data_IF_497354314382
#
_entry.id   IF_497354314382
#
_cell.length_a   1.000
_cell.length_b   1.000
_cell.length_c   1.000
_cell.angle_alpha   90.00
_cell.angle_beta   90.00
_cell.angle_gamma   90.00
#
_symmetry.space_group_name_H-M   'P 1'
#
loop_
_entity.id
_entity.type
_entity.pdbx_description
1 polymer ?
#
# COMPACT_ATOMS: atom_id res chain seq x y z
N UNK A 1 -115.15 -50.47 16.65
CA UNK A 1 -113.58 -49.42 17.38
C UNK A 1 -112.60 -49.75 16.74
N UNK A 2 -112.30 -49.76 15.17
CA UNK A 2 -110.38 -50.13 14.56
C UNK A 2 -109.99 -48.92 14.74
N UNK A 3 -108.74 -49.43 15.40
CA UNK A 3 -107.75 -48.67 15.48
C UNK A 3 -106.74 -48.64 14.53
N UNK A 4 -106.54 -47.86 13.77
CA UNK A 4 -105.07 -47.79 12.51
C UNK A 4 -103.95 -47.52 12.99
N UNK A 5 -103.44 -48.43 12.50
CA UNK A 5 -101.93 -48.53 12.67
C UNK A 5 -100.86 -48.31 11.93
N UNK A 6 -100.30 -46.76 12.05
CA UNK A 6 -99.58 -46.23 11.15
C UNK A 6 -98.28 -47.28 11.19
N UNK A 7 -98.30 -47.43 9.61
CA UNK A 7 -96.52 -48.19 9.59
C UNK A 7 -95.71 -47.13 9.47
N UNK A 8 -94.68 -47.18 10.28
CA UNK A 8 -93.32 -46.35 10.19
C UNK A 8 -92.27 -46.44 8.92
N UNK A 9 -92.18 -45.98 7.32
CA UNK A 9 -91.08 -46.01 6.97
C UNK A 9 -90.16 -45.72 7.59
N UNK A 10 -88.95 -46.18 8.05
CA UNK A 10 -88.11 -46.60 8.25
C UNK A 10 -86.83 -47.19 7.56
N UNK A 11 -85.43 -46.81 6.32
CA UNK A 11 -84.54 -47.44 6.23
C UNK A 11 -84.15 -49.08 7.04
N UNK A 12 -84.15 -49.89 6.29
CA UNK A 12 -84.37 -51.46 6.78
C UNK A 12 -82.97 -51.56 6.91
N UNK A 13 -82.10 -51.54 8.34
CA UNK A 13 -80.82 -51.97 8.65
C UNK A 13 -79.93 -52.43 7.66
N UNK A 14 -80.56 -53.52 6.71
CA UNK A 14 -80.32 -54.80 5.73
C UNK A 14 -79.41 -53.21 4.41
N UNK A 15 -80.14 -52.80 4.21
CA UNK A 15 -79.43 -51.58 2.73
C UNK A 15 -78.47 -50.55 3.13
N UNK A 16 -78.23 -50.71 4.24
CA UNK A 16 -77.08 -49.82 5.32
C UNK A 16 -75.30 -49.44 4.01
N UNK A 17 -75.12 -50.70 4.20
CA UNK A 17 -74.02 -51.07 3.64
C UNK A 17 -73.61 -51.02 1.89
N UNK A 18 -74.93 -50.61 1.17
CA UNK A 18 -75.12 -50.85 0.09
C UNK A 18 -75.17 -49.43 -0.60
N UNK A 19 -75.92 -48.45 0.35
CA UNK A 19 -76.11 -47.00 0.27
C UNK A 19 -74.43 -46.26 0.70
N UNK A 20 -73.64 -46.68 1.34
CA UNK A 20 -72.48 -46.77 2.14
C UNK A 20 -71.17 -46.65 1.20
N UNK A 21 -71.69 -47.94 0.26
CA UNK A 21 -70.18 -48.09 -0.74
C UNK A 21 -71.05 -47.04 -2.03
N UNK A 22 -72.38 -46.84 -2.05
CA UNK A 22 -72.51 -45.74 -3.55
C UNK A 22 -72.07 -44.70 -2.91
N UNK A 23 -71.97 -44.11 -1.60
CA UNK A 23 -71.44 -42.75 -1.20
C UNK A 23 -69.74 -43.15 -1.17
N UNK A 24 -69.39 -43.97 -0.96
CA UNK A 24 -67.72 -44.26 -0.99
C UNK A 24 -67.59 -44.37 -2.71
N UNK A 25 -68.38 -44.92 -3.39
CA UNK A 25 -67.57 -45.18 -4.93
C UNK A 25 -67.89 -43.58 -5.65
N UNK A 26 -69.03 -42.74 -5.03
CA UNK A 26 -69.18 -41.30 -5.37
C UNK A 26 -68.20 -40.33 -5.08
N UNK A 27 -67.77 -40.69 -3.71
CA UNK A 27 -66.48 -39.47 -3.32
C UNK A 27 -65.03 -40.48 -3.98
N UNK A 28 -64.92 -41.32 -4.33
CA UNK A 28 -64.07 -41.91 -5.26
C UNK A 28 -64.26 -41.31 -6.65
N UNK A 29 -64.76 -41.51 -7.08
CA UNK A 29 -66.00 -40.31 -8.41
C UNK A 29 -65.36 -39.52 -8.50
N UNK A 30 -65.93 -38.18 -7.13
CA UNK A 30 -65.53 -36.86 -7.32
C UNK A 30 -63.92 -36.67 -7.21
N UNK A 31 -63.69 -37.67 -6.48
CA UNK A 31 -62.37 -36.98 -6.16
C UNK A 31 -61.21 -37.63 -7.45
N UNK A 32 -61.40 -38.15 -8.35
CA UNK A 32 -61.21 -38.34 -9.58
C UNK A 32 -61.46 -37.30 -10.77
N UNK A 33 -62.67 -36.99 -10.51
CA UNK A 33 -62.83 -35.91 -11.22
C UNK A 33 -62.75 -34.50 -10.84
N UNK A 34 -61.92 -34.27 -9.56
CA UNK A 34 -61.55 -33.01 -9.29
C UNK A 34 -59.77 -32.84 -8.71
N UNK A 35 -59.73 -34.05 -8.81
CA UNK A 35 -58.08 -34.55 -8.41
C UNK A 35 -57.37 -34.19 -9.60
N UNK A 36 -57.99 -34.75 -10.85
CA UNK A 36 -57.26 -34.50 -12.38
C UNK A 36 -57.86 -33.23 -13.13
N UNK A 37 -57.92 -31.87 -12.59
CA UNK A 37 -58.24 -31.07 -13.33
C UNK A 37 -56.86 -30.35 -13.45
N UNK A 38 -56.18 -30.76 -14.01
CA UNK A 38 -54.76 -29.61 -14.62
C UNK A 38 -54.96 -28.29 -14.86
N UNK A 39 -55.03 -27.00 -13.89
CA UNK A 39 -55.05 -26.19 -14.44
C UNK A 39 -53.98 -25.12 -15.82
N UNK A 40 -55.38 -24.93 -16.99
CA UNK A 40 -54.82 -24.65 -18.03
C UNK A 40 -55.15 -23.23 -18.64
N UNK A 41 -53.98 -22.37 -19.09
CA UNK A 41 -54.34 -21.15 -19.45
C UNK A 41 -54.05 -20.91 -21.03
N UNK A 42 -54.68 -20.06 -21.16
CA UNK A 42 -54.71 -19.90 -23.16
C UNK A 42 -53.54 -18.21 -22.76
N UNK A 43 -52.89 -18.39 -23.53
CA UNK A 43 -51.58 -17.44 -23.28
C UNK A 43 -51.57 -16.88 -25.16
N UNK A 44 -51.04 -15.66 -25.64
CA UNK A 44 -50.67 -15.40 -27.10
C UNK A 44 -48.96 -15.53 -27.09
N UNK A 45 -48.21 -16.41 -27.87
CA UNK A 45 -47.36 -16.68 -28.48
C UNK A 45 -46.02 -15.47 -28.53
N UNK A 46 -46.76 -13.98 -29.06
CA UNK A 46 -46.19 -13.04 -29.49
C UNK A 46 -45.64 -12.77 -28.30
N UNK A 47 -46.11 -12.60 -26.91
CA UNK A 47 -45.72 -11.87 -25.65
C UNK A 47 -44.76 -12.78 -24.77
N UNK A 48 -44.09 -14.01 -25.73
CA UNK A 48 -43.26 -14.79 -24.82
C UNK A 48 -42.19 -14.87 -25.33
N UNK A 49 -41.10 -14.76 -24.74
CA UNK A 49 -39.82 -15.40 -24.89
C UNK A 49 -39.09 -16.62 -25.04
N UNK A 50 -38.80 -17.26 -26.26
CA UNK A 50 -38.74 -18.70 -26.16
C UNK A 50 -37.60 -19.17 -26.37
N UNK A 51 -36.95 -19.63 -25.49
CA UNK A 51 -35.15 -19.86 -25.77
C UNK A 51 -34.92 -21.58 -25.94
N UNK A 52 -34.03 -21.64 -26.49
CA UNK A 52 -33.82 -23.39 -26.87
C UNK A 52 -32.44 -23.71 -25.76
N UNK A 53 -32.62 -24.87 -25.10
CA UNK A 53 -31.61 -25.46 -24.09
C UNK A 53 -30.75 -25.81 -25.13
N UNK A 54 -29.33 -25.72 -25.14
CA UNK A 54 -28.12 -26.19 -25.67
C UNK A 54 -26.94 -26.48 -24.75
N UNK A 55 -26.74 -27.51 -25.64
CA UNK A 55 -25.12 -27.86 -24.83
C UNK A 55 -24.25 -27.35 -25.71
N UNK A 56 -23.13 -27.06 -24.62
CA UNK A 56 -21.80 -26.03 -24.53
C UNK A 56 -21.23 -25.72 -23.51
N UNK A 57 -20.03 -25.42 -23.58
CA UNK A 57 -18.86 -24.45 -22.64
C UNK A 57 -19.80 -23.75 -21.44
N UNK A 58 -19.92 -24.40 -20.50
CA UNK A 58 -20.26 -23.25 -19.37
C UNK A 58 -18.69 -22.66 -18.89
N UNK A 59 -19.02 -21.14 -19.33
CA UNK A 59 -17.35 -20.94 -18.55
C UNK A 59 -18.60 -19.72 -17.62
N UNK A 60 -17.89 -20.20 -15.80
CA UNK A 60 -18.09 -19.24 -14.94
C UNK A 60 -17.65 -18.25 -15.06
N UNK A 61 -17.71 -16.87 -14.57
CA UNK A 61 -17.39 -15.75 -14.52
C UNK A 61 -18.28 -14.81 -14.03
N UNK A 62 -17.58 -13.80 -13.35
CA UNK A 62 -17.99 -12.31 -12.92
C UNK A 62 -17.75 -11.61 -13.92
N UNK A 63 -18.76 -10.59 -14.25
CA UNK A 63 -18.55 -9.22 -15.01
C UNK A 63 -18.74 -8.39 -13.71
N UNK A 64 -17.12 -7.33 -14.04
CA UNK A 64 -17.29 -6.30 -12.89
C UNK A 64 -16.34 -5.29 -13.66
N UNK A 65 -16.52 -3.76 -12.94
CA UNK A 65 -15.68 -2.70 -13.67
C UNK A 65 -14.54 -3.28 -12.72
N UNK A 66 -13.48 -2.67 -13.58
CA UNK A 66 -11.98 -2.14 -12.75
C UNK A 66 -11.40 -0.84 -13.30
N UNK A 67 -11.15 -0.13 -12.68
CA UNK A 67 -10.43 1.15 -13.10
C UNK A 67 -8.83 1.13 -12.71
N UNK A 68 -7.79 1.60 -13.67
CA UNK A 68 -6.92 1.38 -14.55
C UNK A 68 -6.09 2.58 -13.10
N UNK A 69 -5.07 2.26 -12.74
CA UNK A 69 -3.99 3.18 -11.79
C UNK A 69 -2.84 2.68 -12.11
N UNK A 70 -1.52 3.70 -12.09
CA UNK A 70 -0.20 3.34 -12.04
C UNK A 70 0.23 2.02 -11.33
N UNK A 71 1.22 1.58 -11.53
CA UNK A 71 1.86 0.58 -10.49
C UNK A 71 2.19 0.95 -9.35
N UNK A 72 2.68 2.41 -9.46
CA UNK A 72 3.10 3.12 -8.42
C UNK A 72 2.84 4.35 -8.51
N UNK A 73 2.38 5.19 -7.37
CA UNK A 73 2.21 6.35 -6.85
C UNK A 73 3.11 6.58 -6.02
N UNK A 74 4.11 7.77 -6.38
CA UNK A 74 4.94 8.32 -4.98
C UNK A 74 4.48 9.34 -4.97
N UNK A 75 3.96 9.92 -3.44
CA UNK A 75 3.73 11.10 -2.79
C UNK A 75 5.11 12.42 -3.19
N UNK A 76 4.59 13.33 -3.41
CA UNK A 76 5.93 14.54 -3.25
C UNK A 76 5.58 15.38 -2.18
N UNK A 77 6.35 14.90 -1.17
CA UNK A 77 6.59 16.10 0.34
C UNK A 77 7.74 16.39 0.14
N UNK A 78 7.93 18.05 0.82
CA UNK A 78 9.28 18.46 0.73
C UNK A 78 10.11 18.09 2.08
N UNK A 79 11.47 18.12 1.87
CA UNK A 79 11.94 17.76 3.47
C UNK A 79 12.27 18.86 4.35
N UNK A 80 12.06 19.90 3.76
CA UNK A 80 12.43 21.36 4.06
C UNK A 80 11.07 22.23 3.86
N UNK A 81 10.78 22.97 4.90
CA UNK A 81 9.61 23.82 4.49
C UNK A 81 9.93 25.59 4.08
N UNK A 82 9.22 26.10 3.05
CA UNK A 82 9.60 27.01 2.70
C UNK A 82 8.33 27.60 1.83
N UNK A 83 8.85 29.06 1.33
CA UNK A 83 7.96 29.92 0.49
C UNK A 83 7.69 29.31 -1.26
N UNK A 84 7.20 28.75 -1.71
CA UNK A 84 7.04 28.63 -3.44
C UNK A 84 7.61 30.06 -3.95
N UNK A 85 8.95 29.63 -4.65
CA UNK A 85 9.33 30.85 -5.68
C UNK A 85 8.88 30.34 -6.95
N UNK A 86 9.34 29.39 -7.30
CA UNK A 86 8.87 28.67 -8.82
C UNK A 86 8.55 27.33 -8.99
N UNK A 87 7.75 26.89 -9.87
CA UNK A 87 6.95 25.55 -10.06
C UNK A 87 7.94 25.59 -11.94
N UNK A 88 8.53 24.14 -11.53
CA UNK A 88 9.33 24.12 -12.21
C UNK A 88 9.06 22.84 -13.37
N UNK A 89 8.37 22.56 -13.11
CA UNK A 89 7.45 21.16 -13.69
C UNK A 89 5.86 21.58 -13.77
N UNK A 90 5.02 21.51 -14.26
CA UNK A 90 3.63 21.48 -14.36
C UNK A 90 3.07 20.05 -14.83
N UNK A 91 1.50 19.64 -14.31
CA UNK A 91 0.84 18.41 -14.30
C UNK A 91 0.73 18.12 -15.64
N UNK A 92 1.04 17.34 -15.48
CA UNK A 92 0.97 15.84 -17.16
C UNK A 92 2.38 16.43 -17.61
N UNK A 93 3.17 16.95 -17.17
CA UNK A 93 4.45 16.88 -17.09
C UNK A 93 5.48 15.52 -17.14
N UNK A 94 6.04 15.05 -17.94
CA UNK A 94 7.04 13.82 -18.01
C UNK A 94 7.98 13.98 -17.02
N UNK A 95 8.65 13.88 -15.93
CA UNK A 95 9.45 13.94 -15.20
C UNK A 95 10.76 12.91 -14.95
N UNK A 96 12.21 12.95 -15.08
CA UNK A 96 12.69 11.68 -14.43
C UNK A 96 13.01 12.18 -12.85
N UNK A 97 13.75 11.12 -12.48
CA UNK A 97 14.16 10.56 -10.91
C UNK A 97 15.71 11.85 -11.11
N UNK A 98 14.95 12.40 -10.06
CA UNK A 98 16.07 13.65 -9.95
C UNK A 98 15.59 15.18 -10.18
N UNK A 99 14.89 15.24 -10.81
CA UNK A 99 14.54 16.59 -12.02
C UNK A 99 13.82 17.30 -10.77
N UNK A 100 13.73 18.35 -10.87
CA UNK A 100 13.26 19.83 -10.18
C UNK A 100 11.71 20.03 -10.17
N UNK A 101 10.98 19.87 -9.71
CA UNK A 101 9.29 19.73 -9.62
C UNK A 101 9.31 21.44 -9.01
N UNK A 102 9.92 21.89 -8.38
CA UNK A 102 9.50 23.47 -7.07
C UNK A 102 10.72 23.71 -6.71
N UNK A 103 10.93 24.88 -6.72
CA UNK A 103 12.03 25.56 -5.81
C UNK A 103 10.75 26.32 -4.25
N UNK A 104 11.61 26.33 -3.49
CA UNK A 104 11.14 26.79 -2.20
C UNK A 104 12.16 27.71 -1.67
N UNK A 105 11.67 28.24 -1.03
CA UNK A 105 12.86 29.90 -0.35
C UNK A 105 12.16 30.06 1.39
N UNK A 106 13.37 29.48 1.68
CA UNK A 106 13.27 29.68 3.63
C UNK A 106 14.64 30.53 4.06
N UNK A 107 13.96 31.47 4.86
CA UNK A 107 14.84 32.94 4.88
C UNK A 107 15.44 32.47 6.27
N UNK A 108 14.48 31.54 7.36
CA UNK A 108 15.06 30.78 8.84
C UNK A 108 16.51 29.83 8.34
N UNK A 109 16.21 29.02 7.46
CA UNK A 109 17.59 27.97 7.19
C UNK A 109 18.49 28.92 6.42
N UNK A 110 18.67 30.09 5.70
CA UNK A 110 19.55 30.80 5.23
C UNK A 110 20.33 31.51 6.25
N UNK A 111 20.06 32.21 7.63
CA UNK A 111 20.30 33.01 8.80
C UNK A 111 20.73 31.59 9.36
N UNK A 112 20.25 30.60 9.38
CA UNK A 112 21.03 29.48 10.35
C UNK A 112 22.50 29.06 9.62
N UNK A 113 22.28 29.14 8.33
CA UNK A 113 23.69 28.57 7.99
C UNK A 113 24.68 29.86 8.22
N UNK A 114 24.58 31.17 7.89
CA UNK A 114 25.02 32.12 8.03
C UNK A 114 25.39 32.32 9.60
N UNK A 115 24.63 31.96 10.44
CA UNK A 115 25.07 31.71 11.71
C UNK A 115 26.00 30.39 12.39
N UNK A 116 25.89 30.11 11.18
CA UNK A 116 26.93 28.24 11.65
C UNK A 116 27.94 28.75 11.09
N UNK A 117 28.27 29.42 10.00
CA UNK A 117 29.42 29.66 9.28
C UNK A 117 30.09 31.06 10.23
N UNK A 118 29.32 31.71 10.92
CA UNK A 118 30.03 33.10 11.36
C UNK A 118 31.03 32.45 12.82
N UNK A 119 30.14 31.15 13.49
CA UNK A 119 30.17 30.56 14.66
C UNK A 119 31.94 29.72 14.16
N UNK A 120 31.73 28.72 13.41
CA UNK A 120 32.99 28.07 12.66
C UNK A 120 34.29 28.96 12.24
N UNK A 121 34.09 30.69 11.99
CA UNK A 121 35.01 31.13 11.61
C UNK A 121 35.44 31.72 12.93
N UNK A 122 34.58 31.79 13.83
CA UNK A 122 35.21 32.44 15.03
C UNK A 122 35.86 31.83 15.68
N UNK A 123 35.46 30.23 16.04
CA UNK A 123 36.35 29.28 16.51
C UNK A 123 37.42 29.42 15.57
N UNK A 124 37.43 29.30 14.50
CA UNK A 124 38.88 29.06 13.44
C UNK A 124 40.01 30.17 13.63
N UNK A 125 39.24 31.29 14.14
CA UNK A 125 40.39 32.38 14.61
C UNK A 125 40.78 32.49 16.01
N UNK A 126 40.23 31.71 17.18
CA UNK A 126 40.41 31.23 18.59
C UNK A 126 41.48 30.29 18.41
N UNK A 127 40.98 29.22 17.42
CA UNK A 127 42.30 28.39 17.24
C UNK A 127 44.11 28.98 17.17
N UNK A 128 43.83 29.78 15.75
CA UNK A 128 44.54 30.56 15.79
C UNK A 128 45.31 31.32 16.86
N UNK A 129 44.51 32.24 17.69
CA UNK A 129 45.36 33.16 18.32
C UNK A 129 45.78 32.11 19.54
N UNK A 130 45.09 30.60 19.78
CA UNK A 130 45.51 30.09 20.73
C UNK A 130 47.07 29.49 20.25
N UNK A 131 47.23 29.15 18.84
CA UNK A 131 48.35 28.58 18.21
C UNK A 131 49.55 29.42 18.61
N UNK A 132 49.41 31.08 18.41
CA UNK A 132 50.03 32.10 18.44
C UNK A 132 50.93 32.30 19.75
N UNK A 133 49.80 32.21 20.68
CA UNK A 133 50.28 32.59 22.16
C UNK A 133 50.89 31.29 22.74
N UNK A 134 50.50 29.61 22.45
CA UNK A 134 51.43 28.60 22.50
C UNK A 134 52.33 28.80 22.23
N UNK A 135 52.97 29.35 20.61
CA UNK A 135 54.16 29.28 19.77
C UNK A 135 54.81 30.32 20.61
N UNK A 136 54.26 31.44 21.25
CA UNK A 136 55.16 32.44 22.09
C UNK A 136 55.45 31.90 23.40
N UNK A 137 54.72 31.30 24.13
CA UNK A 137 55.43 30.22 25.09
C UNK A 137 56.36 29.31 25.43
N UNK A 138 56.22 28.59 24.08
CA UNK A 138 57.19 27.86 23.85
C UNK A 138 58.62 28.40 23.87
N UNK A 139 58.99 29.31 23.16
CA UNK A 139 60.19 30.48 22.87
C UNK A 139 60.08 30.64 24.12
N UNK A 140 59.79 31.41 24.70
CA UNK A 140 59.73 31.89 26.25
C UNK A 140 60.34 30.90 26.99
N UNK A 141 59.36 29.66 27.15
CA UNK A 141 60.18 28.52 27.76
C UNK A 141 61.57 28.15 27.54
N UNK A 142 61.63 28.06 26.11
CA UNK A 142 63.11 27.52 25.70
C UNK A 142 64.27 28.41 26.39
N UNK A 143 63.67 29.86 26.26
CA UNK A 143 64.86 30.49 26.23
C UNK A 143 65.32 30.60 27.83
N UNK A 144 64.10 30.64 28.82
CA UNK A 144 64.22 29.91 30.08
C UNK A 144 65.17 28.51 30.36
N UNK A 145 64.67 27.96 29.84
CA UNK A 145 65.79 26.57 30.31
C UNK A 145 67.66 26.58 29.49
N UNK A 146 67.74 27.24 28.15
CA UNK A 146 68.93 28.28 28.20
C UNK A 146 69.20 28.11 29.06
N UNK A 147 68.47 29.57 29.65
CA UNK A 147 69.45 30.40 30.87
C UNK A 147 69.83 29.62 32.14
N UNK A 148 69.16 28.48 32.46
CA UNK A 148 69.15 27.93 33.70
C UNK A 148 70.20 26.72 32.93
N UNK A 149 70.41 26.14 32.11
CA UNK A 149 71.49 25.11 31.39
C UNK A 149 72.98 26.02 31.68
N UNK A 150 73.09 27.47 31.08
CA UNK A 150 74.00 28.22 31.34
C UNK A 150 74.78 28.59 33.02
N UNK A 151 73.39 28.51 33.52
CA UNK A 151 73.47 28.65 35.37
C UNK A 151 74.27 27.40 35.41
N UNK A 152 73.58 26.64 35.41
CA UNK A 152 73.95 24.61 35.84
C UNK A 152 75.77 25.11 34.97
N UNK A 153 75.99 25.01 34.32
CA UNK A 153 77.14 24.70 33.75
C UNK A 153 78.56 26.20 34.41
N UNK A 154 77.78 26.63 35.00
CA UNK A 154 78.94 28.16 35.20
C UNK A 154 78.79 27.68 36.77
N UNK A 155 78.10 27.38 37.37
CA UNK A 155 78.57 26.73 39.00
C UNK A 155 78.89 25.27 39.12
N UNK A 156 78.45 24.35 38.48
CA UNK A 156 79.55 23.62 38.25
C UNK A 156 81.09 23.66 37.74
N UNK A 157 81.13 24.66 36.93
CA UNK A 157 82.80 25.16 36.77
C UNK A 157 83.31 25.57 38.46
N UNK A 158 82.43 26.67 38.81
CA UNK A 158 82.77 26.95 40.01
C UNK A 158 83.14 26.05 41.30
N UNK A 159 81.79 25.01 41.27
CA UNK A 159 82.28 23.76 42.67
C UNK A 159 83.45 22.54 41.97
N UNK A 160 83.80 22.73 40.54
CA UNK A 160 85.01 22.27 40.48
C UNK A 160 86.59 22.49 40.28
N UNK A 161 86.53 23.88 40.39
CA UNK A 161 87.56 24.77 40.74
C UNK A 161 87.45 25.11 42.60
N UNK A 162 86.66 25.03 43.06
CA UNK A 162 86.63 25.06 44.46
C UNK A 162 86.37 23.81 45.37
N UNK A 163 86.35 22.45 45.01
CA UNK A 163 86.40 21.19 45.15
C UNK A 163 88.47 21.27 45.28
N UNK A 164 89.04 21.38 43.51
CA UNK A 164 90.45 21.26 43.66
C UNK A 164 90.71 22.29 44.92
N UNK A 165 90.26 23.54 45.22
CA UNK A 165 91.08 24.38 45.89
C UNK A 165 91.14 23.91 47.65
N UNK A 166 90.20 23.15 47.90
CA UNK A 166 89.66 22.70 49.23
C UNK A 166 90.73 21.34 49.23
N UNK A 167 90.42 20.60 48.81
CA UNK A 167 91.17 19.80 48.44
C UNK A 167 93.07 20.03 48.41
N UNK A 168 93.85 20.95 48.27
CA UNK A 168 95.13 21.73 48.14
C UNK A 168 94.69 22.39 49.77
N UNK A 169 94.05 22.45 50.35
CA UNK A 169 94.14 23.29 51.52
C UNK A 169 93.50 25.02 51.65
N UNK A 170 93.49 25.54 50.35
CA UNK A 170 93.42 26.83 49.64
C UNK A 170 92.24 28.12 49.71
N UNK A 171 91.21 26.85 50.44
CA UNK A 171 90.11 27.68 50.82
C UNK A 171 89.26 26.81 52.04
N UNK A 172 88.11 27.55 52.68
CA UNK A 172 87.72 27.19 54.22
C UNK A 172 86.33 26.16 53.42
N UNK A 173 86.26 25.06 54.04
CA UNK A 173 85.11 23.94 53.99
C UNK A 173 84.07 25.17 54.17
N UNK A 174 83.29 25.84 54.31
CA UNK A 174 82.20 26.93 54.26
C UNK A 174 81.95 26.95 52.80
N UNK A 175 83.13 27.96 52.12
CA UNK A 175 83.62 28.56 50.53
C UNK A 175 82.99 26.77 50.14
N UNK A 176 83.54 25.68 50.32
CA UNK A 176 83.39 24.62 49.22
C UNK A 176 82.09 24.15 49.45
N UNK A 177 81.35 24.28 50.67
CA UNK A 177 80.00 24.33 50.82
C UNK A 177 79.43 24.15 50.34
N UNK A 178 79.63 26.22 50.23
CA UNK A 178 78.59 27.14 49.64
C UNK A 178 78.45 26.56 47.90
N UNK A 179 80.03 26.44 47.42
CA UNK A 179 80.24 26.28 45.83
C UNK A 179 79.23 24.95 45.37
N UNK A 180 78.91 23.78 46.50
CA UNK A 180 78.36 22.95 46.01
C UNK A 180 76.79 22.75 46.36
N UNK A 181 76.73 23.43 47.24
CA UNK A 181 74.88 23.77 47.82
C UNK A 181 74.69 24.59 46.44
N UNK A 182 75.11 25.33 45.91
CA UNK A 182 74.51 26.34 45.11
C UNK A 182 74.45 25.77 43.20
N UNK A 183 75.41 24.52 43.33
CA UNK A 183 75.32 23.61 42.09
C UNK A 183 74.27 22.74 42.37
N UNK A 184 74.02 22.00 43.34
CA UNK A 184 73.40 21.42 43.69
C UNK A 184 71.58 22.32 43.24
N UNK A 185 71.90 23.33 44.17
CA UNK A 185 70.03 24.37 43.95
C UNK A 185 70.14 24.11 42.01
N UNK A 186 71.07 24.81 41.65
CA UNK A 186 70.74 24.84 39.95
C UNK A 186 70.15 23.67 39.43
N UNK A 187 71.23 22.92 39.99
CA UNK A 187 70.67 21.26 39.41
C UNK A 187 69.11 20.87 39.24
N UNK A 188 68.85 21.06 40.66
CA UNK A 188 67.09 20.81 41.01
C UNK A 188 66.58 22.09 40.30
N UNK A 189 67.00 23.39 40.17
CA UNK A 189 66.00 23.85 39.42
C UNK A 189 66.04 23.71 37.77
N UNK A 190 67.46 23.35 37.33
CA UNK A 190 66.64 22.70 35.49
C UNK A 190 66.36 21.62 35.70
N UNK A 191 66.34 20.37 36.75
CA UNK A 191 65.35 19.07 36.55
C UNK A 191 63.76 19.71 36.74
N UNK A 192 63.45 20.49 37.78
CA UNK A 192 62.35 21.07 38.19
C UNK A 192 61.84 21.69 36.54
N UNK A 193 62.22 22.58 35.89
CA UNK A 193 61.78 23.15 34.83
C UNK A 193 61.80 22.41 33.69
N UNK A 194 62.63 20.98 33.38
CA UNK A 194 62.24 19.97 32.31
C UNK A 194 61.20 19.06 32.61
N UNK A 195 60.98 18.87 33.44
CA UNK A 195 59.36 18.39 34.49
C UNK A 195 58.39 19.17 34.17
N UNK A 196 58.39 20.64 34.44
CA UNK A 196 57.29 21.71 34.03
C UNK A 196 57.14 21.49 32.44
N UNK A 197 58.24 21.89 31.83
CA UNK A 197 57.84 21.78 30.09
C UNK A 197 57.42 20.76 29.72
N UNK A 198 57.90 19.30 29.76
CA UNK A 198 57.54 17.95 29.69
C UNK A 198 55.56 18.17 29.68
N UNK A 199 54.86 18.55 31.06
CA UNK A 199 53.97 18.57 31.26
C UNK A 199 53.35 19.59 30.55
N UNK A 200 53.83 20.68 30.33
CA UNK A 200 53.28 21.75 29.11
C UNK A 200 53.23 21.34 28.15
N UNK A 201 53.93 20.53 27.42
CA UNK A 201 53.94 20.60 26.22
C UNK A 201 52.67 19.17 26.34
N UNK A 202 52.52 18.44 27.09
CA UNK A 202 51.62 17.23 27.14
C UNK A 202 49.93 18.10 27.37
N UNK A 203 49.78 19.23 28.23
CA UNK A 203 48.78 19.90 28.08
C UNK A 203 48.41 20.44 26.40
N UNK A 204 49.46 21.28 26.05
CA UNK A 204 49.41 21.95 25.08
C UNK A 204 48.84 20.97 23.80
N UNK A 205 49.50 19.79 23.82
CA UNK A 205 48.94 18.74 22.73
C UNK A 205 47.31 18.59 22.56
N UNK A 206 46.67 17.68 24.29
CA UNK A 206 45.96 17.62 24.70
C UNK A 206 44.82 19.19 24.35
N UNK A 207 45.31 19.96 24.75
CA UNK A 207 44.38 21.06 24.55
C UNK A 207 44.40 21.42 22.36
N UNK A 208 45.33 21.48 22.09
CA UNK A 208 45.15 21.41 20.72
C UNK A 208 44.19 20.47 20.27
N UNK A 209 44.57 19.12 20.23
CA UNK A 209 43.66 18.18 19.86
C UNK A 209 42.17 18.12 19.87
N UNK A 210 41.41 18.86 21.45
CA UNK A 210 40.25 19.00 21.50
C UNK A 210 39.90 20.50 21.05
N UNK A 211 40.50 21.15 20.76
CA UNK A 211 40.24 22.83 19.85
C UNK A 211 39.89 21.96 18.46
N UNK A 212 40.73 21.27 18.12
CA UNK A 212 40.87 20.99 16.18
C UNK A 212 39.69 19.87 16.46
N UNK A 213 39.38 18.57 17.46
CA UNK A 213 38.29 18.11 17.40
C UNK A 213 36.53 18.76 17.21
N UNK A 214 36.81 19.57 17.85
CA UNK A 214 35.85 21.17 18.10
C UNK A 214 35.58 21.22 16.83
N UNK A 215 36.70 22.19 15.83
CA UNK A 215 36.46 22.65 14.79
C UNK A 215 36.25 21.46 14.17
N UNK A 216 36.42 19.88 13.11
CA UNK A 216 36.17 19.46 12.85
C UNK A 216 34.67 18.82 13.35
N UNK A 217 33.67 18.62 14.30
CA UNK A 217 32.42 18.97 14.76
C UNK A 217 31.88 19.95 14.09
N UNK A 218 32.11 21.03 14.03
CA UNK A 218 31.93 22.16 13.79
C UNK A 218 31.91 22.35 11.96
N UNK A 219 32.54 22.00 11.54
CA UNK A 219 32.75 22.05 10.21
C UNK A 219 31.77 20.77 9.26
N UNK A 220 32.04 19.41 10.26
CA UNK A 220 30.45 19.10 10.04
C UNK A 220 28.92 19.50 9.87
N UNK A 221 28.49 20.41 11.43
CA UNK A 221 27.46 20.82 11.42
C UNK A 221 27.28 21.62 10.15
N UNK A 222 27.86 22.90 9.76
CA UNK A 222 28.02 23.73 8.33
C UNK A 222 27.78 23.21 7.37
N UNK A 223 28.14 21.56 7.31
CA UNK A 223 28.11 21.11 5.69
C UNK A 223 26.60 20.64 5.82
N UNK A 224 26.03 20.46 7.06
CA UNK A 224 24.97 19.25 7.41
C UNK A 224 23.90 20.24 7.06
N UNK A 225 24.05 21.40 7.63
CA UNK A 225 23.03 22.92 7.28
C UNK A 225 23.08 23.11 5.71
N UNK A 226 24.09 23.15 5.13
CA UNK A 226 24.43 23.70 4.09
C UNK A 226 23.35 22.23 3.05
N UNK A 227 24.07 21.56 2.96
CA UNK A 227 22.75 20.33 2.72
C UNK A 227 21.22 20.26 2.70
N UNK A 228 21.12 21.11 3.66
CA UNK A 228 19.64 21.14 3.87
C UNK A 228 18.76 22.00 2.89
N UNK A 229 19.79 23.24 2.33
CA UNK A 229 19.68 23.95 1.44
C UNK A 229 19.06 23.84 0.24
N UNK A 230 19.59 22.63 -0.41
CA UNK A 230 19.42 21.44 -1.28
C UNK A 230 18.29 21.06 -1.49
N UNK A 231 17.44 20.59 -0.43
CA UNK A 231 16.68 20.15 -0.36
C UNK A 231 15.41 20.69 -0.20
N UNK A 232 15.42 22.56 -0.66
CA UNK A 232 14.86 23.49 -1.03
C UNK A 232 14.28 22.79 -2.42
N UNK A 233 15.24 22.29 -3.28
CA UNK A 233 14.84 22.06 -4.63
C UNK A 233 14.00 20.35 -4.51
N UNK A 234 12.41 20.52 -4.85
CA UNK A 234 11.63 19.60 -4.49
C UNK A 234 11.24 18.66 -5.62
N UNK A 235 12.50 17.63 -5.63
CA UNK A 235 13.03 16.99 -6.88
C UNK A 235 12.34 16.11 -6.80
N UNK A 236 11.89 14.63 -7.85
CA UNK A 236 10.49 13.61 -8.28
C UNK A 236 12.35 12.19 -7.81
N UNK A 237 11.34 11.68 -6.88
CA UNK A 237 12.25 10.39 -6.28
C UNK A 237 11.58 9.25 -7.53
N UNK A 238 11.28 9.37 -8.61
CA UNK A 238 11.28 8.82 -9.90
C UNK A 238 10.91 8.96 -11.03
N UNK A 239 10.89 7.75 -12.30
CA UNK A 239 10.93 8.44 -13.34
C UNK A 239 8.64 7.96 -13.72
N UNK A 240 8.08 9.18 -14.13
CA UNK A 240 6.95 9.06 -14.33
C UNK A 240 6.36 10.26 -15.00
N UNK A 241 5.29 10.45 -14.81
CA UNK A 241 4.33 11.47 -15.29
C UNK A 241 3.61 12.58 -14.15
N UNK A 242 4.03 13.89 -13.78
CA UNK A 242 3.77 14.52 -12.70
C UNK A 242 2.05 14.87 -12.70
N UNK A 243 1.24 14.02 -11.71
CA UNK A 243 -0.01 14.30 -11.53
C UNK A 243 -0.38 15.02 -11.51
N UNK A 244 -1.26 15.70 -10.11
CA UNK A 244 -1.59 16.58 -9.39
C UNK A 244 -0.23 17.35 -8.61
N UNK A 245 -0.23 18.43 -8.85
CA UNK A 245 0.40 19.56 -7.83
C UNK A 245 -0.54 20.63 -7.32
N UNK A 246 -0.72 20.01 -6.20
CA UNK A 246 -1.51 21.08 -5.22
C UNK A 246 -0.27 22.46 -4.72
N UNK A 247 -0.21 22.94 -5.55
CA UNK A 247 0.89 24.63 -4.69
C UNK A 247 1.00 25.74 -5.84
N UNK A 248 0.76 26.93 -4.98
CA UNK A 248 0.62 27.98 -5.60
C UNK A 248 2.13 28.90 -5.83
N UNK A 249 2.41 29.78 -6.38
CA UNK A 249 3.59 31.04 -6.35
C UNK A 249 2.94 31.80 -4.66
N UNK A 250 3.93 31.63 -4.11
CA UNK A 250 3.89 32.58 -2.39
C UNK A 250 3.44 31.78 -1.38
N UNK A 251 2.78 30.67 -1.68
CA UNK A 251 2.38 29.88 -0.93
C UNK A 251 3.72 29.00 -0.07
N UNK A 252 2.72 29.49 1.38
CA UNK A 252 4.10 29.29 2.28
C UNK A 252 3.96 27.11 2.65
N UNK A 253 4.94 26.15 2.37
CA UNK A 253 4.59 25.02 2.66
C UNK A 253 5.54 24.39 3.56
N UNK A 254 5.13 23.21 4.24
CA UNK A 254 5.30 22.64 5.67
C UNK A 254 6.41 21.36 5.02
N UNK A 255 7.30 20.92 6.50
CA UNK A 255 8.02 19.91 5.60
C UNK A 255 7.29 18.75 6.49
N UNK A 256 7.30 18.09 4.83
CA UNK A 256 6.56 16.50 5.07
C UNK A 256 4.79 16.70 4.25
N UNK A 257 4.66 17.49 4.38
CA UNK A 257 3.08 18.11 3.65
C UNK A 257 3.15 17.67 2.15
N UNK A 258 2.29 16.98 2.13
CA UNK A 258 1.79 16.42 0.65
C UNK A 258 1.70 17.13 -0.47
N UNK A 259 2.37 17.38 -1.39
CA UNK A 259 2.13 18.67 -2.44
C UNK A 259 1.58 18.18 -3.79
N UNK A 260 1.75 17.22 -3.71
CA UNK A 260 1.19 16.46 -5.49
C UNK A 260 1.93 14.52 -5.53
N UNK A 261 2.00 14.29 -6.63
CA UNK A 261 2.37 12.64 -6.51
C UNK A 261 2.86 12.83 -8.35
N UNK A 262 3.83 11.69 -8.20
CA UNK A 262 4.50 11.03 -9.69
C UNK A 262 4.01 10.14 -9.69
N UNK A 263 3.24 9.63 -11.46
CA UNK A 263 2.80 8.03 -11.49
C UNK A 263 3.39 7.68 -12.22
N UNK A 264 4.52 6.61 -12.09
CA UNK A 264 4.50 5.55 -12.74
C UNK A 264 3.27 5.04 -13.70
N UNK A 265 3.96 5.70 -14.74
CA UNK A 265 3.11 4.85 -16.03
C UNK A 265 4.37 4.04 -16.85
N UNK A 266 5.54 3.31 -16.34
CA UNK A 266 5.30 1.95 -16.74
C UNK A 266 5.05 0.80 -17.20
N UNK A 267 3.74 0.56 -16.34
CA UNK A 267 2.98 -0.15 -16.06
C UNK A 267 1.78 0.18 -15.24
N UNK A 268 0.67 -0.62 -15.83
CA UNK A 268 -0.66 -0.27 -15.01
C UNK A 268 -0.96 -1.30 -14.72
N UNK A 269 -2.41 -1.44 -13.27
CA UNK A 269 -2.55 -2.14 -12.78
C UNK A 269 -4.09 -2.02 -12.78
N UNK A 270 -5.55 -2.83 -12.72
CA UNK A 270 -6.60 -2.74 -12.50
C UNK A 270 -6.94 -2.97 -11.26
N UNK A 271 -7.89 -2.06 -11.08
CA UNK A 271 -7.99 -2.32 -9.20
C UNK A 271 -10.09 -2.36 -9.42
N UNK A 272 -10.18 -3.57 -9.09
CA UNK A 272 -11.61 -3.82 -9.37
C UNK A 272 -11.89 -3.91 -7.58
N UNK A 273 -13.63 -3.62 -7.52
CA UNK A 273 -14.18 -3.55 -6.72
C UNK A 273 -15.43 -4.88 -6.67
N UNK A 274 -14.94 -5.94 -5.98
CA UNK A 274 -16.02 -7.16 -6.25
C UNK A 274 -16.95 -7.25 -5.25
N UNK A 275 -17.93 -7.83 -5.27
CA UNK A 275 -19.34 -8.03 -4.01
C UNK A 275 -18.76 -9.36 -3.15
N UNK A 276 -18.50 -8.84 -1.70
CA UNK A 276 -18.08 -9.98 -0.98
C UNK A 276 -18.92 -11.88 -1.15
N UNK A 277 -19.86 -11.69 -1.95
CA UNK A 277 -20.26 -12.80 -2.37
C UNK A 277 -19.33 -13.72 -2.69
N UNK A 278 -18.13 -13.11 -3.39
CA UNK A 278 -17.53 -13.76 -4.28
C UNK A 278 -16.08 -14.09 -3.78
N UNK A 279 -15.87 -13.70 -2.56
CA UNK A 279 -14.91 -13.76 -1.23
C UNK A 279 -14.06 -14.73 -1.74
N UNK A 280 -14.64 -15.61 -1.26
CA UNK A 280 -13.82 -17.34 -1.23
C UNK A 280 -13.65 -17.79 -2.86
N UNK A 281 -13.94 -17.34 -3.55
CA UNK A 281 -14.18 -17.86 -4.79
C UNK A 281 -13.11 -17.13 -5.51
N UNK A 282 -12.85 -15.70 -5.13
CA UNK A 282 -11.25 -14.96 -6.50
C UNK A 282 -10.45 -15.32 -5.22
N UNK A 283 -9.22 -15.76 -5.79
CA UNK A 283 -8.15 -16.11 -5.53
C UNK A 283 -7.53 -15.46 -6.41
N UNK A 284 -5.56 -15.22 -5.63
CA UNK A 284 -4.45 -15.04 -6.39
C UNK A 284 -4.18 -15.61 -7.63
N UNK A 285 -3.95 -15.22 -8.95
CA UNK A 285 -3.89 -16.38 -10.32
C UNK A 285 -4.54 -16.57 -10.93
N UNK A 286 -6.01 -16.01 -10.75
CA UNK A 286 -7.12 -16.47 -11.70
C UNK A 286 -7.15 -15.81 -13.09
N UNK A 287 -7.35 -16.08 -13.82
CA UNK A 287 -7.26 -15.36 -15.44
C UNK A 287 -8.91 -14.44 -15.46
N UNK A 288 -8.72 -12.97 -15.79
CA UNK A 288 -9.49 -12.48 -16.42
C UNK A 288 -9.47 -12.26 -17.51
N UNK A 289 -10.47 -11.45 -18.37
CA UNK A 289 -10.32 -10.65 -19.59
C UNK A 289 -11.12 -9.18 -19.81
N UNK A 290 -10.30 -8.53 -20.45
CA UNK A 290 -10.81 -7.39 -20.91
C UNK A 290 -11.44 -7.04 -22.19
N UNK A 291 -12.29 -6.54 -22.62
CA UNK A 291 -12.76 -6.49 -24.33
C UNK A 291 -12.27 -4.61 -24.48
N UNK A 292 -11.48 -4.02 -25.14
CA UNK A 292 -11.50 -3.15 -25.81
C UNK A 292 -11.40 -3.01 -27.32
N UNK A 293 -12.64 -2.28 -28.24
CA UNK A 293 -12.05 -2.32 -29.73
C UNK A 293 -12.09 -3.03 -30.01
N UNK A 294 -12.71 -4.51 -29.91
CA UNK A 294 -12.79 -6.09 -31.17
C UNK A 294 -11.41 -6.74 -29.98
N UNK A 295 -10.32 -6.35 -29.59
CA UNK A 295 -9.48 -7.22 -29.11
C UNK A 295 -9.85 -7.58 -27.71
N UNK A 296 -9.18 -8.27 -27.32
CA UNK A 296 -9.52 -9.48 -25.76
C UNK A 296 -8.13 -9.11 -25.19
N UNK A 297 -8.09 -8.23 -23.64
CA UNK A 297 -6.31 -8.64 -23.31
C UNK A 297 -6.39 -9.42 -22.35
N UNK A 298 -5.49 -10.40 -22.07
CA UNK A 298 -5.64 -11.40 -20.74
C UNK A 298 -5.21 -10.78 -19.13
N UNK A 299 -5.15 -10.74 -18.43
CA UNK A 299 -5.28 -10.38 -17.16
C UNK A 299 -5.15 -11.39 -16.09
N UNK A 300 -4.28 -11.23 -14.85
CA UNK A 300 -4.36 -12.07 -14.01
C UNK A 300 -4.43 -11.45 -12.63
N UNK A 301 -4.96 -12.31 -11.74
CA UNK A 301 -5.30 -11.27 -10.54
C UNK A 301 -4.03 -11.54 -9.63
N UNK A 302 -3.51 -10.18 -9.61
CA UNK A 302 -2.32 -9.99 -8.48
C UNK A 302 -2.63 -10.08 -6.97
N UNK A 303 -3.61 -9.67 -6.17
CA UNK A 303 -3.88 -9.37 -5.32
C UNK A 303 -5.37 -9.26 -4.75
N UNK A 304 -5.51 -9.70 -3.52
CA UNK A 304 -7.24 -9.68 -3.24
C UNK A 304 -6.53 -8.78 -1.79
N UNK A 305 -7.48 -8.07 -1.44
CA UNK A 305 -7.36 -7.33 -0.24
C UNK A 305 -8.80 -8.03 0.58
N UNK A 306 -8.58 -8.56 1.51
CA UNK A 306 -9.36 -9.53 2.62
C UNK A 306 -10.64 -8.31 3.27
N UNK A 307 -9.88 -7.08 3.30
CA UNK A 307 -10.90 -6.30 4.02
C UNK A 307 -12.06 -5.89 2.90
N UNK A 308 -13.38 -6.16 3.44
CA UNK A 308 -14.64 -5.44 3.29
C UNK A 308 -15.28 -4.06 3.36
N UNK A 309 -15.12 -3.23 2.40
CA UNK A 309 -16.10 -2.54 2.70
C UNK A 309 -17.21 -1.97 1.70
N UNK A 310 -18.34 -1.83 2.76
CA UNK A 310 -19.73 -1.52 1.87
C UNK A 310 -20.28 -2.53 1.31
N UNK A 311 -19.89 -3.92 1.70
CA UNK A 311 -20.35 -4.89 1.10
C UNK A 311 -19.11 -5.58 -0.02
N UNK A 312 -18.24 -4.81 -0.19
CA UNK A 312 -17.32 -5.05 -1.62
C UNK A 312 -15.86 -5.14 -0.81
N UNK A 313 -15.50 -6.15 -1.72
CA UNK A 313 -13.22 -6.16 -1.25
C UNK A 313 -13.35 -5.54 -2.60
N UNK A 314 -11.68 -5.28 -2.44
CA UNK A 314 -10.81 -5.29 -3.46
C UNK A 314 -10.05 -5.82 -4.13
N UNK A 315 -9.79 -6.06 -5.47
CA UNK A 315 -9.02 -6.75 -6.20
C UNK A 315 -7.74 -5.98 -7.28
N UNK A 316 -6.82 -6.37 -7.46
CA UNK A 316 -5.83 -5.84 -8.37
C UNK A 316 -5.68 -7.09 -9.88
N UNK A 317 -5.62 -6.68 -10.44
CA UNK A 317 -5.11 -7.62 -11.75
C UNK A 317 -4.42 -6.66 -12.48
N UNK A 318 -3.64 -7.75 -13.18
CA UNK A 318 -2.46 -7.03 -14.11
C UNK A 318 -2.45 -7.55 -15.66
N UNK A 319 -1.63 -7.01 -16.81
CA UNK A 319 -1.65 -7.61 -17.75
C UNK A 319 -0.83 -8.35 -17.80
N UNK A 320 -0.93 -9.68 -18.41
CA UNK A 320 -0.45 -10.62 -18.64
C UNK A 320 0.99 -10.77 -19.81
N UNK A 321 0.24 -10.04 -21.06
CA UNK A 321 0.93 -10.04 -22.41
C UNK A 321 0.84 -8.26 -23.00
N UNK A 322 0.03 -8.41 -23.71
CA UNK A 322 -0.51 -6.79 -24.05
C UNK A 322 -1.36 -5.97 -23.35
N UNK A 323 -0.97 -4.60 -23.53
CA UNK A 323 -2.33 -3.99 -22.41
C UNK A 323 -2.66 -2.74 -23.82
N UNK A 324 -3.87 -2.19 -23.71
CA UNK A 324 -3.94 -1.32 -24.43
C UNK A 324 -3.33 0.08 -24.55
N UNK A 325 -2.97 0.09 -26.09
CA UNK A 325 -1.88 1.38 -26.52
C UNK A 325 -1.73 2.80 -25.63
N UNK A 326 -3.79 3.21 -25.92
CA UNK A 326 -3.79 4.52 -25.21
C UNK A 326 -4.67 4.21 -23.78
N UNK A 327 -3.77 3.59 -22.51
CA UNK A 327 -4.80 3.22 -21.68
C UNK A 327 -4.17 4.57 -20.53
N UNK A 328 -5.02 5.13 -19.71
CA UNK A 328 -4.69 6.05 -19.00
C UNK A 328 -5.07 5.92 -17.43
N UNK A 329 -4.71 6.04 -16.42
CA UNK A 329 -5.25 6.07 -15.33
C UNK A 329 -6.35 7.01 -14.53
N UNK A 330 -7.16 6.54 -14.25
CA UNK A 330 -8.63 6.31 -14.12
C UNK A 330 -9.77 5.47 -14.35
N UNK A 331 -9.75 5.74 -16.19
CA UNK A 331 -9.92 4.53 -17.45
C UNK A 331 -10.71 3.83 -16.62
N UNK A 332 -11.99 3.59 -16.64
CA UNK A 332 -13.02 2.39 -16.14
C UNK A 332 -13.22 1.05 -17.13
N UNK A 333 -12.83 -0.08 -17.39
CA UNK A 333 -12.92 -1.06 -18.34
C UNK A 333 -14.04 -2.32 -17.27
N UNK A 334 -14.85 -3.06 -18.43
CA UNK A 334 -15.38 -4.12 -18.25
C UNK A 334 -14.71 -4.96 -18.06
N UNK A 335 -14.58 -6.00 -17.12
CA UNK A 335 -13.79 -7.16 -17.10
C UNK A 335 -14.59 -8.68 -16.63
N UNK A 336 -14.05 -9.69 -17.02
CA UNK A 336 -14.76 -11.02 -16.92
C UNK A 336 -13.85 -11.63 -16.20
N UNK A 337 -13.82 -12.09 -15.20
CA UNK A 337 -13.02 -12.75 -13.81
C UNK A 337 -13.36 -14.23 -13.84
N UNK A 338 -12.79 -15.20 -14.53
CA UNK A 338 -13.10 -16.30 -14.22
C UNK A 338 -12.85 -17.15 -13.00
N UNK A 339 -14.25 -18.06 -12.66
CA UNK A 339 -13.81 -18.44 -11.50
C UNK A 339 -13.78 -19.88 -11.51
N UNK A 340 -13.70 -19.97 -12.58
CA UNK A 340 -13.41 -21.49 -12.77
C UNK A 340 -13.26 -22.48 -14.00
N UNK A 341 -12.77 -23.57 -13.93
CA UNK A 341 -12.64 -23.55 -15.63
C UNK A 341 -13.72 -24.04 -16.50
N UNK A 342 -13.52 -23.83 -17.44
CA UNK A 342 -14.77 -24.25 -19.15
C UNK A 342 -15.11 -25.52 -18.37
N UNK A 343 -16.33 -26.15 -18.37
CA UNK A 343 -17.11 -27.41 -18.31
C UNK A 343 -18.04 -27.22 -19.42
N UNK A 344 -18.45 -28.53 -20.44
CA UNK A 344 -19.68 -29.25 -20.98
C UNK A 344 -20.65 -29.24 -20.46
N UNK A 345 -22.09 -28.34 -20.63
CA UNK A 345 -23.23 -28.15 -19.80
C UNK A 345 -24.08 -27.95 -20.37
N UNK A 346 -25.36 -28.51 -19.49
CA UNK A 346 -26.68 -27.96 -20.05
C UNK A 346 -26.97 -26.21 -20.10
N UNK A 347 -27.20 -25.89 -21.47
CA UNK A 347 -27.37 -23.95 -21.09
C UNK A 347 -28.78 -23.98 -21.33
N UNK A 348 -29.40 -23.10 -20.00
CA UNK A 348 -30.55 -21.99 -20.69
C UNK A 348 -30.28 -20.64 -20.57
N UNK A 349 -30.57 -19.63 -21.37
CA UNK A 349 -30.32 -18.34 -21.46
C UNK A 349 -31.15 -17.75 -20.43
N UNK A 350 -30.55 -17.27 -19.77
CA UNK A 350 -31.23 -16.31 -18.85
C UNK A 350 -32.42 -15.08 -19.07
N UNK A 351 -33.39 -15.22 -18.25
CA UNK A 351 -34.60 -14.47 -18.47
C UNK A 351 -35.22 -14.48 -17.31
N UNK A 352 -36.37 -13.66 -17.36
CA UNK A 352 -37.29 -13.39 -16.43
C UNK A 352 -38.18 -14.03 -15.70
N UNK A 353 -38.22 -15.07 -16.00
CA UNK A 353 -38.89 -16.94 -14.42
C UNK A 353 -38.29 -16.48 -14.32
N UNK A 354 -36.90 -16.44 -14.00
CA UNK A 354 -35.94 -16.96 -12.81
C UNK A 354 -37.06 -15.74 -11.39
N UNK A 355 -37.21 -14.96 -11.43
CA UNK A 355 -37.68 -13.95 -10.93
C UNK A 355 -39.01 -14.45 -9.97
N UNK A 356 -39.44 -15.15 -10.89
CA UNK A 356 -40.62 -15.67 -10.32
C UNK A 356 -40.95 -16.86 -9.69
N UNK A 357 -39.87 -17.54 -10.00
CA UNK A 357 -39.61 -19.32 -10.00
C UNK A 357 -38.56 -19.74 -9.20
N UNK A 358 -37.79 -18.68 -8.78
CA UNK A 358 -36.72 -18.64 -7.70
C UNK A 358 -35.85 -19.55 -8.91
N UNK A 359 -35.82 -20.11 -9.73
CA UNK A 359 -34.97 -21.33 -10.84
C UNK A 359 -35.45 -22.50 -10.10
N UNK A 360 -36.63 -22.91 -9.97
CA UNK A 360 -37.13 -24.23 -8.87
C UNK A 360 -37.77 -25.04 -10.61
N UNK A 361 -38.23 -24.34 -11.68
CA UNK A 361 -39.59 -24.88 -12.37
C UNK A 361 -39.35 -23.51 -13.47
N UNK A 362 -39.77 -24.16 -14.85
CA UNK A 362 -40.29 -23.55 -15.95
C UNK A 362 -41.58 -24.30 -16.76
N UNK A 363 -41.54 -23.33 -17.61
CA UNK A 363 -42.66 -24.32 -19.08
C UNK A 363 -41.64 -24.34 -20.09
N UNK A 364 -42.25 -25.67 -20.18
CA UNK A 364 -40.89 -26.14 -21.51
C UNK A 364 -42.27 -26.49 -22.60
N UNK A 365 -42.23 -26.05 -24.11
CA UNK A 365 -42.91 -26.21 -25.16
C UNK A 365 -42.59 -27.89 -25.39
N UNK A 366 -43.55 -28.56 -25.86
CA UNK A 366 -44.00 -29.16 -27.00
C UNK A 366 -43.39 -29.24 -28.15
N UNK A 367 -43.42 -30.24 -28.75
CA UNK A 367 -42.87 -30.84 -29.91
C UNK A 367 -43.74 -30.28 -30.82
N UNK A 368 -45.22 -29.98 -30.50
CA UNK A 368 -46.44 -28.97 -31.80
C UNK A 368 -45.78 -27.33 -31.20
N UNK A 369 -45.26 -27.50 -30.08
CA UNK A 369 -45.25 -25.66 -30.03
C UNK A 369 -46.49 -24.96 -29.55
N UNK A 370 -47.78 -26.09 -29.52
CA UNK A 370 -49.01 -25.57 -28.61
C UNK A 370 -49.39 -25.71 -27.68
N UNK A 371 -48.40 -26.40 -26.96
CA UNK A 371 -48.43 -26.40 -25.44
C UNK A 371 -47.44 -26.43 -24.56
N UNK A 372 -47.39 -25.63 -23.69
CA UNK A 372 -46.23 -25.58 -22.41
C UNK A 372 -46.61 -26.43 -21.33
N UNK A 373 -45.90 -26.99 -20.55
CA UNK A 373 -45.83 -27.98 -19.62
C UNK A 373 -45.03 -27.58 -18.49
N UNK A 374 -45.47 -27.05 -17.07
CA UNK A 374 -44.72 -26.72 -16.15
C UNK A 374 -43.89 -28.09 -15.45
N UNK A 375 -42.18 -27.94 -15.73
CA UNK A 375 -41.42 -28.95 -15.31
C UNK A 375 -40.51 -28.23 -14.50
N UNK A 376 -40.27 -29.13 -12.85
CA UNK A 376 -39.42 -28.91 -12.11
C UNK A 376 -38.03 -29.05 -12.83
N UNK A 377 -37.04 -27.98 -12.72
CA UNK A 377 -35.36 -28.24 -12.86
C UNK A 377 -34.97 -27.63 -11.68
N UNK A 378 -33.49 -28.49 -11.84
CA UNK A 378 -32.24 -27.40 -11.18
C UNK A 378 -31.11 -26.83 -11.76
N UNK A 379 -31.26 -25.50 -11.28
CA UNK A 379 -29.74 -24.79 -11.53
C UNK A 379 -28.90 -25.15 -10.78
N UNK A 380 -27.43 -25.49 -11.11
CA UNK A 380 -26.56 -25.34 -10.67
C UNK A 380 -25.73 -24.09 -10.57
N UNK A 381 -24.73 -23.80 -11.37
CA UNK A 381 -24.24 -22.26 -11.49
C UNK A 381 -24.64 -21.10 -12.64
N UNK A 382 -24.69 -19.99 -12.46
CA UNK A 382 -24.62 -19.53 -13.58
C UNK A 382 -23.92 -18.39 -13.51
N UNK A 383 -23.92 -17.71 -14.79
CA UNK A 383 -23.09 -16.49 -15.60
C UNK A 383 -23.82 -15.18 -15.83
N UNK A 384 -23.39 -14.40 -15.86
CA UNK A 384 -24.35 -12.93 -16.92
C UNK A 384 -25.08 -13.42 -17.71
N UNK A 385 -25.29 -14.69 -18.78
CA UNK A 385 -25.66 -14.99 -20.18
C UNK A 385 -26.34 -16.54 -19.96
N UNK A 386 -25.81 -17.16 -19.25
CA UNK A 386 -26.05 -18.58 -18.98
C UNK A 386 -26.61 -18.88 -17.74
N UNK A 387 -27.84 -20.32 -17.56
CA UNK A 387 -27.62 -20.78 -16.11
C UNK A 387 -27.22 -22.06 -16.92
N UNK A 388 -26.84 -23.04 -16.10
CA UNK A 388 -26.42 -24.57 -16.07
C UNK A 388 -27.70 -25.24 -15.45
N UNK A 389 -28.11 -26.07 -16.01
CA UNK A 389 -29.26 -26.81 -15.81
C UNK A 389 -28.15 -28.08 -15.22
N UNK A 390 -28.65 -28.81 -14.58
CA UNK A 390 -27.64 -29.78 -13.76
C UNK A 390 -29.43 -31.14 -13.93
N UNK A 391 -30.38 -30.91 -13.53
CA UNK A 391 -31.73 -31.34 -14.22
C UNK A 391 -32.73 -31.06 -14.52
N UNK A 392 -33.89 -31.93 -15.32
CA UNK A 392 -34.63 -31.37 -15.91
C UNK A 392 -35.17 -31.01 -17.21
N UNK A 393 -34.08 -30.60 -18.03
CA UNK A 393 -33.95 -30.28 -19.01
C UNK A 393 -32.83 -30.85 -20.24
N UNK A 394 -33.55 -31.24 -21.23
CA UNK A 394 -31.96 -32.08 -22.56
C UNK A 394 -32.20 -31.02 -23.75
N UNK A 395 -31.17 -30.70 -23.83
CA UNK A 395 -30.75 -30.12 -25.04
C UNK A 395 -31.50 -30.20 -26.21
N UNK A 396 -31.76 -28.78 -26.60
CA UNK A 396 -32.78 -29.07 -28.05
C UNK A 396 -33.79 -28.63 -27.36
N UNK A 397 -34.64 -28.99 -26.52
CA UNK A 397 -36.25 -28.57 -25.74
C UNK A 397 -36.19 -26.59 -25.79
N UNK A 398 -37.10 -26.41 -25.96
CA UNK A 398 -37.98 -25.08 -25.68
C UNK A 398 -38.39 -24.60 -24.87
N UNK A 399 -37.77 -23.51 -24.03
CA UNK A 399 -38.43 -23.26 -22.76
C UNK A 399 -38.72 -21.46 -22.62
N UNK A 400 -39.85 -21.31 -22.24
CA UNK A 400 -40.26 -19.93 -21.89
C UNK A 400 -39.57 -19.14 -20.55
N UNK A 401 -38.78 -18.01 -21.43
CA UNK A 401 -37.66 -17.64 -20.30
C UNK A 401 -37.88 -16.07 -20.47
N UNK A 402 -39.22 -15.88 -20.53
CA UNK A 402 -40.29 -14.69 -20.12
C UNK A 402 -40.58 -14.62 -18.89
N UNK A 403 -41.36 -13.16 -18.29
CA UNK A 403 -42.01 -13.68 -17.06
C UNK A 403 -43.06 -14.22 -16.67
N UNK A 404 -42.97 -14.65 -15.67
CA UNK A 404 -44.51 -16.19 -15.32
C UNK A 404 -45.57 -15.01 -14.23
N UNK A 405 -45.57 -13.78 -14.13
CA UNK A 405 -46.07 -13.18 -13.21
C UNK A 405 -47.97 -13.52 -13.60
N UNK A 406 -47.72 -13.34 -15.15
CA UNK A 406 -49.29 -13.48 -15.49
C UNK A 406 -49.83 -14.76 -15.69
N UNK A 407 -49.10 -16.10 -15.93
CA UNK A 407 -49.80 -16.92 -15.48
C UNK A 407 -50.01 -18.06 -14.23
N UNK A 408 -49.86 -17.25 -13.04
CA UNK A 408 -50.04 -17.87 -11.81
C UNK A 408 -49.79 -19.12 -11.48
N UNK A 409 -50.88 -20.21 -11.14
CA UNK A 409 -50.39 -21.22 -10.48
C UNK A 409 -51.06 -22.36 -11.67
N UNK A 410 -51.12 -22.11 -12.94
CA UNK A 410 -51.21 -22.92 -14.38
C UNK A 410 -49.90 -23.99 -14.53
N UNK A 411 -50.53 -24.87 -14.71
CA UNK A 411 -49.70 -26.08 -14.89
C UNK A 411 -49.05 -26.33 -16.55
N UNK A 412 -50.33 -25.78 -17.58
CA UNK A 412 -50.25 -26.12 -18.24
C UNK A 412 -50.71 -24.45 -19.81
N UNK A 413 -49.69 -24.09 -20.37
CA UNK A 413 -50.11 -22.96 -21.66
C UNK A 413 -50.63 -23.28 -22.77
N UNK A 414 -51.77 -22.93 -23.08
CA UNK A 414 -52.56 -23.62 -24.62
C UNK A 414 -52.04 -21.91 -25.42
N UNK A 415 -51.25 -22.17 -26.44
CA UNK A 415 -51.28 -20.97 -27.59
C UNK A 415 -52.01 -20.94 -28.65
#
# INVERSE_FOLDING_TARGET
MDRIIKKKRGLQKKHIPYIAAGIFALIVILWIIWGNHQSTMRVEKKDLTISTVTQGEFKDYVRLNGTVIPIQVVHISPEEGGIVVEKVAEEGQSVKKGDVIIRLSNNDLDLQILNSEAELAEKQNLLRNTQVTMQQNKLSNETEQASLNMDVERKHRAYEQNERLYKEKLISKEQFIQAKEDYELAKKKQKLIGERLKKDAQYRSIQMEQMEDNLANMHRNVVMVRNRKGKLEVRSSINGELGMLDVELGQSITAGQSIGLVNDLSNFKIEAQIDEHYIDRIKVGLSATLEQNGKTYQLRVRKVYPEVREGKFRTDLIFEKERPVNIRPGQTFYLNIELGQPQQATLLPRGTFFQTTGGNWVFVLDKSGKKAYRRNIRIGRQNPLFYEIEEGLEPGEKVITSGYESFKDNEILEF
#
